data_IF_958580820123
#
_entry.id   IF_958580820123
#
_cell.length_a   1.000
_cell.length_b   1.000
_cell.length_c   1.000
_cell.angle_alpha   90.00
_cell.angle_beta   90.00
_cell.angle_gamma   90.00
#
_symmetry.space_group_name_H-M   'P 1'
#
loop_
_entity.id
_entity.type
_entity.pdbx_description
1 polymer ?
#
# COMPACT_ATOMS: atom_id res chain seq x y z
N UNK A 1 2.78 1.11 -8.22
CA UNK A 1 2.63 1.10 -7.05
C UNK A 1 2.79 -0.23 -5.91
N UNK A 2 2.14 -1.27 -6.88
CA UNK A 2 2.26 -2.67 -6.79
C UNK A 2 3.82 -3.03 -6.06
N UNK A 3 4.14 -3.01 -7.38
CA UNK A 3 5.85 -3.39 -7.04
C UNK A 3 6.87 -2.55 -5.99
N UNK A 4 6.12 -1.29 -6.01
CA UNK A 4 6.68 -0.09 -4.75
C UNK A 4 6.46 -1.21 -3.43
N UNK A 5 4.71 -1.25 -3.26
CA UNK A 5 4.43 -2.33 -2.10
C UNK A 5 5.45 -3.02 -1.62
N UNK A 6 5.49 -4.53 -2.33
CA UNK A 6 6.26 -5.21 -2.70
C UNK A 6 8.00 -5.39 -2.31
N UNK A 7 8.53 -4.35 -2.33
CA UNK A 7 9.99 -3.75 -2.25
C UNK A 7 9.60 -3.71 -0.64
N UNK A 8 8.46 -2.75 -0.49
CA UNK A 8 8.40 -2.09 1.26
C UNK A 8 8.11 -3.13 1.84
N UNK A 9 7.38 -4.40 1.31
CA UNK A 9 6.91 -5.53 2.56
C UNK A 9 7.87 -6.48 2.25
N UNK A 10 9.29 -6.49 1.80
CA UNK A 10 10.51 -7.02 1.43
C UNK A 10 11.32 -6.09 2.60
N UNK A 11 11.67 -5.21 2.90
CA UNK A 11 12.26 -4.41 3.62
C UNK A 11 11.77 -4.47 5.02
N UNK A 12 10.48 -4.27 5.34
CA UNK A 12 9.79 -4.19 6.41
C UNK A 12 10.08 -5.24 7.17
N UNK A 13 9.82 -6.56 6.62
CA UNK A 13 10.15 -7.83 7.09
C UNK A 13 11.79 -7.91 7.94
N UNK A 14 12.43 -7.86 6.77
CA UNK A 14 13.92 -7.84 7.05
C UNK A 14 14.05 -6.89 8.57
N UNK A 15 13.30 -5.38 8.34
CA UNK A 15 13.77 -4.42 9.35
C UNK A 15 12.97 -5.19 10.70
N UNK A 16 12.02 -6.01 10.75
CA UNK A 16 11.24 -6.04 11.86
C UNK A 16 11.87 -8.00 12.61
N UNK A 17 12.49 -8.28 11.03
CA UNK A 17 13.39 -9.57 11.85
C UNK A 17 14.32 -9.33 12.72
N UNK A 18 15.09 -8.17 12.46
CA UNK A 18 16.47 -7.87 12.71
C UNK A 18 16.22 -7.00 14.20
N UNK A 19 15.17 -6.88 14.83
CA UNK A 19 13.95 -6.32 15.66
C UNK A 19 14.72 -4.43 15.22
N UNK A 20 14.86 -4.18 14.21
CA UNK A 20 15.14 -2.80 13.62
C UNK A 20 16.73 -1.99 13.61
N UNK A 21 17.68 -3.56 13.31
CA UNK A 21 19.09 -3.38 13.46
C UNK A 21 19.14 -3.15 11.88
N UNK A 22 18.38 -3.84 11.04
CA UNK A 22 19.06 -3.97 9.34
C UNK A 22 18.21 -2.91 8.71
N UNK A 23 18.32 -2.35 7.59
CA UNK A 23 17.75 -1.84 6.47
C UNK A 23 16.15 -0.60 6.95
N UNK A 24 16.71 -0.11 7.76
CA UNK A 24 15.96 1.23 8.63
C UNK A 24 15.89 2.20 7.14
N UNK A 25 17.02 2.46 6.88
CA UNK A 25 17.45 3.60 6.15
C UNK A 25 16.90 3.14 4.67
N UNK A 26 17.10 2.07 4.30
CA UNK A 26 16.49 1.87 3.24
C UNK A 26 14.97 1.77 3.31
N UNK A 27 14.44 1.04 4.09
CA UNK A 27 13.30 1.13 4.48
C UNK A 27 11.96 2.47 4.16
N UNK A 28 13.20 3.42 4.78
CA UNK A 28 12.70 4.93 4.84
C UNK A 28 12.71 5.65 3.28
N UNK A 29 13.83 5.05 2.58
CA UNK A 29 13.74 5.53 1.19
C UNK A 29 12.74 5.10 0.44
N UNK A 30 12.80 3.74 0.70
CA UNK A 30 11.57 3.23 -0.21
C UNK A 30 10.11 3.27 0.14
N UNK A 31 10.32 3.78 1.33
CA UNK A 31 8.51 4.67 2.02
C UNK A 31 8.54 5.92 1.16
N UNK A 32 9.46 6.87 0.92
CA UNK A 32 9.54 8.05 0.82
C UNK A 32 8.99 7.78 -1.13
N UNK A 33 9.66 6.85 -2.27
CA UNK A 33 9.34 6.20 -3.65
C UNK A 33 8.03 5.62 -3.56
N UNK A 34 7.26 5.11 -2.43
CA UNK A 34 5.96 4.72 -2.78
C UNK A 34 5.23 5.44 -2.43
N UNK A 35 5.25 6.41 -1.57
CA UNK A 35 4.80 7.80 -1.69
C UNK A 35 4.61 8.77 -2.96
N UNK A 36 5.47 8.78 -3.50
CA UNK A 36 5.20 9.31 -4.49
C UNK A 36 4.74 8.69 -5.82
N UNK A 37 5.06 7.54 -5.81
CA UNK A 37 3.91 6.62 -6.73
C UNK A 37 2.23 6.65 -6.13
N UNK A 38 1.97 6.46 -4.64
CA UNK A 38 0.80 6.64 -4.29
C UNK A 38 -0.28 7.95 -4.50
N UNK A 39 0.48 9.11 -4.89
CA UNK A 39 0.30 10.46 -5.05
C UNK A 39 -0.66 10.21 -6.70
N UNK A 40 0.21 9.46 -7.39
CA UNK A 40 0.04 9.65 -8.67
C UNK A 40 -1.14 8.48 -9.07
N UNK A 41 -1.15 7.36 -8.61
CA UNK A 41 -2.13 6.38 -8.42
C UNK A 41 -3.47 7.01 -8.10
N UNK A 42 -3.70 7.88 -6.78
CA UNK A 42 -4.66 8.25 -6.31
C UNK A 42 -5.25 9.32 -7.44
N UNK A 43 -4.31 9.92 -7.99
CA UNK A 43 -4.85 11.03 -9.06
C UNK A 43 -5.65 10.55 -10.03
N UNK A 44 -4.92 8.86 -10.45
CA UNK A 44 -5.69 8.08 -11.44
C UNK A 44 -7.05 7.71 -10.89
N UNK A 45 -6.53 7.15 -9.40
CA UNK A 45 -7.94 6.36 -9.48
C UNK A 45 -9.12 7.28 -9.18
N UNK A 46 -9.05 8.66 -8.96
CA UNK A 46 -10.13 10.19 -8.64
C UNK A 46 -10.55 9.97 -9.65
N UNK A 47 -9.72 10.50 -11.24
CA UNK A 47 -10.18 10.58 -12.77
C UNK A 47 -10.85 9.35 -13.08
N UNK A 48 -10.83 7.98 -13.10
CA UNK A 48 -11.23 7.15 -13.01
C UNK A 48 -12.90 7.06 -12.14
N UNK A 49 -12.95 7.18 -11.14
CA UNK A 49 -14.10 7.44 -10.06
C UNK A 49 -14.88 8.60 -11.04
N UNK A 50 -14.52 9.84 -11.03
CA UNK A 50 -15.19 11.07 -11.56
C UNK A 50 -15.59 10.71 -13.48
N UNK A 51 -14.77 9.82 -13.76
CA UNK A 51 -15.25 9.64 -14.87
C UNK A 51 -16.52 8.46 -15.37
N UNK A 52 -17.15 7.43 -14.19
CA UNK A 52 -17.52 6.45 -14.52
C UNK A 52 -19.21 6.82 -14.31
N UNK A 53 -19.73 7.90 -14.15
CA UNK A 53 -21.21 8.02 -13.35
C UNK A 53 -22.04 7.78 -14.37
N UNK A 54 -21.46 7.22 -15.92
CA UNK A 54 -23.16 7.18 -16.30
C UNK A 54 -22.88 5.33 -16.64
N UNK A 55 -21.93 4.38 -16.58
CA UNK A 55 -21.90 3.17 -16.71
C UNK A 55 -22.26 2.28 -15.99
N UNK A 56 -23.58 1.13 -16.03
CA UNK A 56 -23.69 0.25 -15.09
C UNK A 56 -22.77 -0.70 -14.83
N UNK A 57 -21.78 -1.03 -15.90
CA UNK A 57 -20.73 -1.62 -15.20
C UNK A 57 -19.56 -1.06 -13.99
N UNK A 58 -19.41 0.56 -13.98
CA UNK A 58 -19.00 0.95 -13.12
C UNK A 58 -19.00 0.54 -11.39
N UNK A 59 -20.23 0.20 -11.05
CA UNK A 59 -20.29 -0.25 -9.71
C UNK A 59 -19.07 -0.98 -9.25
N UNK A 60 -19.30 -1.93 -9.85
CA UNK A 60 -18.07 -2.76 -9.67
C UNK A 60 -16.17 -1.75 -9.52
N UNK A 61 -16.42 -1.75 -10.69
CA UNK A 61 -14.84 -0.97 -10.66
C UNK A 61 -14.87 0.06 -9.54
N UNK A 62 -15.82 0.99 -9.05
CA UNK A 62 -15.75 1.91 -8.24
C UNK A 62 -16.18 1.24 -6.58
N UNK A 63 -16.29 0.52 -6.36
CA UNK A 63 -15.96 -0.56 -5.12
C UNK A 63 -14.89 -0.64 -4.81
N UNK A 64 -14.20 -1.35 -6.59
CA UNK A 64 -12.53 -2.06 -6.19
C UNK A 64 -11.54 -0.82 -5.81
N UNK A 65 -12.27 1.00 -6.33
CA UNK A 65 -11.32 1.83 -6.10
C UNK A 65 -11.35 2.20 -5.09
N UNK A 66 -12.42 2.23 -4.63
CA UNK A 66 -12.87 2.75 -2.89
C UNK A 66 -12.01 1.67 -2.10
N UNK A 67 -12.37 0.72 -2.11
CA UNK A 67 -11.30 -0.40 -1.44
C UNK A 67 -10.33 -0.40 -1.66
N UNK A 68 -9.42 0.17 -2.39
CA UNK A 68 -8.05 0.28 -2.55
C UNK A 68 -7.52 1.57 -1.94
N UNK A 69 -8.51 2.39 -2.68
CA UNK A 69 -7.84 4.21 -1.29
C UNK A 69 -8.17 4.10 -0.47
N UNK A 70 -9.12 2.88 0.65
CA UNK A 70 -9.45 2.85 1.98
C UNK A 70 -7.88 2.21 2.18
N UNK A 71 -7.76 1.22 1.37
CA UNK A 71 -5.90 0.55 1.89
C UNK A 71 -4.86 1.39 2.28
N UNK A 72 -4.86 2.14 0.86
CA UNK A 72 -3.94 3.00 1.09
C UNK A 72 -3.77 4.16 2.55
N UNK A 73 -5.36 4.36 2.72
CA UNK A 73 -5.30 5.63 3.98
C UNK A 73 -4.86 4.64 5.00
N UNK A 74 -4.58 3.16 5.22
CA UNK A 74 -3.65 2.74 6.22
C UNK A 74 -2.05 2.40 5.88
N UNK A 75 -1.93 2.74 5.04
CA UNK A 75 -0.92 2.45 5.03
C UNK A 75 0.41 3.65 6.33
N UNK A 76 0.18 4.83 6.19
CA UNK A 76 0.75 5.56 6.99
C UNK A 76 0.53 4.72 8.78
N UNK A 77 -0.36 4.90 8.88
CA UNK A 77 -0.70 3.28 10.84
C UNK A 77 0.07 1.98 10.60
N UNK A 78 0.18 1.91 9.12
CA UNK A 78 1.20 0.47 8.99
C UNK A 78 2.37 0.92 9.57
N UNK A 79 2.79 1.53 8.69
CA UNK A 79 4.36 2.14 8.84
C UNK A 79 4.94 2.35 10.14
N UNK A 80 3.83 2.90 10.92
CA UNK A 80 4.19 3.49 11.91
C UNK A 80 4.18 2.86 13.13
N UNK A 81 3.50 1.04 12.75
CA UNK A 81 3.74 0.75 13.67
C UNK A 81 4.52 -0.04 13.84
N UNK A 82 5.10 -0.62 11.75
CA UNK A 82 6.21 -0.93 11.91
C UNK A 82 7.76 -0.30 12.11
N UNK A 83 7.80 1.00 12.30
CA UNK A 83 8.72 1.51 13.03
C UNK A 83 8.71 1.28 14.13
N UNK A 84 7.78 1.67 14.98
CA UNK A 84 7.91 1.10 16.71
C UNK A 84 7.81 -0.40 17.07
N UNK A 85 8.01 -1.12 15.53
CA UNK A 85 8.16 -2.51 16.11
C UNK A 85 6.90 -3.55 16.60
N UNK A 86 5.74 -3.13 16.38
CA UNK A 86 5.18 -3.69 17.04
C UNK A 86 4.04 -4.69 16.51
N UNK A 87 4.62 -4.60 15.50
CA UNK A 87 3.73 -5.89 14.52
C UNK A 87 5.01 -7.33 14.30
N UNK A 88 4.54 -8.08 13.99
CA UNK A 88 5.84 -9.22 13.88
C UNK A 88 5.83 -9.22 11.91
N UNK A 89 7.34 -10.30 11.86
CA UNK A 89 7.01 -9.74 10.24
C UNK A 89 5.98 -10.59 9.60
N UNK A 90 5.36 -11.47 9.85
CA UNK A 90 3.95 -12.25 9.26
C UNK A 90 3.36 -11.10 9.55
N UNK A 91 3.00 -10.58 10.61
CA UNK A 91 1.75 -9.40 11.07
C UNK A 91 2.05 -8.52 9.48
N UNK A 92 3.18 -8.42 9.37
CA UNK A 92 3.35 -7.27 8.44
C UNK A 92 3.52 -7.72 6.81
N UNK A 93 3.77 -8.32 6.83
CA UNK A 93 3.68 -9.30 5.43
C UNK A 93 2.15 -9.34 5.15
N UNK A 94 1.19 -9.62 5.89
CA UNK A 94 0.15 -9.89 5.44
C UNK A 94 -0.69 -8.80 5.40
N UNK A 95 0.07 -7.77 6.20
CA UNK A 95 -0.89 -6.01 5.81
C UNK A 95 -0.33 -5.66 4.86
N UNK A 96 0.52 -5.71 4.25
CA UNK A 96 1.55 -5.55 2.42
C UNK A 96 0.51 -6.51 1.35
N UNK A 97 0.33 -7.69 2.29
CA UNK A 97 -0.44 -8.53 0.61
C UNK A 97 -1.81 -8.12 0.22
N UNK A 98 -2.63 -7.47 1.70
CA UNK A 98 -3.70 -7.51 1.23
C UNK A 98 -3.76 -6.18 0.79
N UNK A 99 -2.99 -5.65 0.79
CA UNK A 99 -3.33 -4.33 0.17
C UNK A 99 -2.85 -4.49 -1.26
N UNK A 100 -1.26 -4.99 -1.89
CA UNK A 100 -1.09 -5.91 -3.25
C UNK A 100 -2.63 -6.19 -3.80
N UNK A 101 -3.04 -7.43 -3.41
CA UNK A 101 -4.02 -7.86 -3.64
C UNK A 101 -5.34 -6.78 -3.69
N UNK A 102 -5.69 -5.99 -3.04
CA UNK A 102 -6.64 -5.01 -3.39
C UNK A 102 -6.29 -3.81 -4.50
N UNK A 103 -5.06 -3.77 -4.41
CA UNK A 103 -4.76 -2.87 -5.76
C UNK A 103 -4.85 -3.59 -7.30
N UNK A 104 -4.57 -5.26 -7.33
CA UNK A 104 -4.44 -5.82 -8.45
C UNK A 104 -6.17 -6.04 -8.63
N UNK A 105 -7.29 -6.12 -7.47
CA UNK A 105 -8.71 -6.33 -8.17
C UNK A 105 -8.86 -4.84 -9.19
N UNK A 106 -8.04 -4.27 -8.83
CA UNK A 106 -8.39 -2.90 -9.80
C UNK A 106 -8.09 -2.62 -11.00
N UNK A 107 -7.02 -3.55 -11.33
CA UNK A 107 -5.91 -3.08 -12.09
C UNK A 107 -6.05 -4.85 -13.27
#
# INVERSE_FOLDING_TARGET
MIHQLQRERGLSNVFLGSKGDRFDEQRQQQITASEVCEQDLRSLLKSLYLGQHDNGQSMRLLSSITFALQGMDHLPDLRNKIAAQQLTPLESTNAYCRLITGLLDVV
#
